data_IF_885639763160
#
_entry.id   IF_885639763160
#
_cell.length_a   1.000
_cell.length_b   1.000
_cell.length_c   1.000
_cell.angle_alpha   90.00
_cell.angle_beta   90.00
_cell.angle_gamma   90.00
#
_symmetry.space_group_name_H-M   'P 1'
#
loop_
_entity.id
_entity.type
_entity.pdbx_description
1 polymer ?
#
# COMPACT_ATOMS: atom_id res chain seq x y z
N UNK A 1 17.37 -2.43 17.02
CA UNK A 1 17.18 -2.71 18.36
C UNK A 1 15.61 -2.73 18.77
N UNK A 2 15.38 -1.43 18.95
CA UNK A 2 13.89 -0.82 19.36
C UNK A 2 12.92 -1.53 18.53
N UNK A 3 12.93 -1.65 17.21
CA UNK A 3 11.77 -2.42 16.28
C UNK A 3 11.50 -4.31 16.24
N UNK A 4 12.80 -4.43 16.98
CA UNK A 4 13.12 -5.47 17.08
C UNK A 4 12.15 -6.19 18.43
N UNK A 5 12.69 -5.60 19.66
CA UNK A 5 12.19 -5.56 20.62
C UNK A 5 10.68 -5.75 20.80
N UNK A 6 10.03 -4.43 19.72
CA UNK A 6 8.42 -4.10 19.83
C UNK A 6 7.91 -5.47 19.32
N UNK A 7 8.52 -5.95 18.03
CA UNK A 7 7.73 -7.03 17.32
C UNK A 7 7.53 -8.10 18.35
N UNK A 8 8.82 -8.65 19.50
CA UNK A 8 9.03 -9.36 20.00
C UNK A 8 7.45 -9.26 20.81
N UNK A 9 7.71 -8.20 21.71
CA UNK A 9 6.40 -8.09 22.72
C UNK A 9 4.72 -7.81 22.55
N UNK A 10 4.78 -7.76 20.85
CA UNK A 10 3.33 -7.47 20.65
C UNK A 10 2.69 -7.90 19.60
N UNK A 11 1.78 -8.73 19.34
CA UNK A 11 1.04 -9.27 18.21
C UNK A 11 1.60 -7.86 16.98
N UNK A 12 2.23 -8.63 15.73
CA UNK A 12 2.52 -8.04 14.78
C UNK A 12 2.53 -8.84 13.54
N UNK A 13 1.51 -8.13 12.62
CA UNK A 13 1.44 -8.77 11.44
C UNK A 13 1.64 -7.92 10.26
N UNK A 14 2.04 -7.06 10.02
CA UNK A 14 3.21 -6.05 9.22
C UNK A 14 3.86 -4.91 9.82
N UNK A 15 5.18 -4.53 8.85
CA UNK A 15 5.49 -3.20 8.99
C UNK A 15 5.29 -2.56 7.72
N UNK A 16 4.68 -1.16 7.92
CA UNK A 16 4.31 0.05 7.10
C UNK A 16 4.87 0.92 6.86
N UNK A 17 5.29 1.17 5.59
CA UNK A 17 6.25 2.30 5.36
C UNK A 17 5.32 3.68 4.74
N UNK A 18 5.68 4.90 5.02
CA UNK A 18 5.04 6.12 4.80
C UNK A 18 6.21 6.87 3.95
N UNK A 19 7.50 6.23 3.18
CA UNK A 19 8.32 7.31 2.94
C UNK A 19 8.09 7.98 1.44
N UNK A 20 7.45 7.94 0.74
CA UNK A 20 6.24 8.18 -0.48
C UNK A 20 5.73 9.76 0.00
N UNK A 21 5.45 10.44 1.07
CA UNK A 21 5.56 11.52 2.08
C UNK A 21 6.78 12.71 1.88
N UNK A 22 7.35 11.75 2.14
CA UNK A 22 8.64 12.71 2.59
C UNK A 22 9.85 12.52 1.53
N UNK A 23 10.38 11.55 0.94
CA UNK A 23 11.33 11.28 0.16
C UNK A 23 10.89 10.66 -1.11
N UNK A 24 9.73 10.28 -1.63
CA UNK A 24 9.17 9.21 -2.48
C UNK A 24 9.63 7.94 -2.53
N UNK A 25 8.76 7.05 -3.50
CA UNK A 25 8.93 5.26 -3.75
C UNK A 25 9.99 5.24 -4.25
N UNK A 26 10.95 6.06 -5.65
CA UNK A 26 11.56 5.43 -5.57
C UNK A 26 13.02 5.72 -4.57
N UNK A 27 13.40 3.87 -4.78
CA UNK A 27 14.21 3.38 -3.62
C UNK A 27 15.33 3.32 -4.36
N UNK A 28 16.67 3.65 -3.68
CA UNK A 28 18.22 3.19 -4.21
C UNK A 28 18.59 2.23 -3.04
N UNK A 29 19.65 1.18 -3.28
CA UNK A 29 20.65 0.78 -2.64
C UNK A 29 21.33 1.37 -1.81
N UNK A 30 21.81 1.34 -0.68
CA UNK A 30 22.74 2.36 0.24
C UNK A 30 23.30 1.68 1.47
N UNK A 31 24.49 2.22 1.10
CA UNK A 31 25.21 1.38 2.73
C UNK A 31 24.37 1.95 4.01
N UNK A 32 25.24 1.20 4.91
CA UNK A 32 25.32 1.89 6.38
C UNK A 32 25.88 2.91 6.05
N UNK A 33 26.97 2.76 5.78
CA UNK A 33 27.87 3.97 6.16
C UNK A 33 27.57 5.69 5.93
N UNK A 34 26.42 5.81 4.57
CA UNK A 34 26.42 6.50 3.84
C UNK A 34 24.51 6.83 4.53
N UNK A 35 24.43 5.99 4.76
CA UNK A 35 22.75 6.50 5.64
C UNK A 35 23.18 6.79 6.95
N UNK A 36 23.96 6.19 7.89
CA UNK A 36 24.79 7.04 8.70
C UNK A 36 25.30 8.31 8.60
N UNK A 37 26.15 8.82 7.72
CA UNK A 37 26.44 9.72 6.99
C UNK A 37 25.49 11.31 6.49
N UNK A 38 24.51 10.55 6.44
CA UNK A 38 23.10 10.99 5.71
C UNK A 38 22.30 11.66 7.00
N UNK A 39 22.41 10.67 7.78
CA UNK A 39 21.43 10.83 8.90
C UNK A 39 21.93 11.68 10.12
N UNK A 40 23.43 12.17 10.18
CA UNK A 40 23.89 12.60 10.96
C UNK A 40 24.01 14.49 9.95
N UNK A 41 24.38 14.39 8.72
CA UNK A 41 24.20 15.70 8.08
C UNK A 41 23.10 16.15 8.01
N UNK A 42 21.46 15.34 8.42
CA UNK A 42 20.32 16.05 8.29
C UNK A 42 19.77 16.54 9.08
N UNK A 43 20.51 15.59 10.50
CA UNK A 43 19.58 15.66 11.95
C UNK A 43 20.88 16.64 12.76
N UNK A 44 21.92 16.49 12.45
CA UNK A 44 22.71 17.89 13.01
C UNK A 44 23.12 19.16 12.68
N UNK A 45 22.41 19.17 11.68
CA UNK A 45 22.39 20.76 11.34
C UNK A 45 21.28 21.41 11.52
N UNK A 46 20.97 22.20 11.64
CA UNK A 46 19.45 22.92 11.89
C UNK A 46 18.51 22.96 10.90
N UNK A 47 18.01 22.53 11.34
CA UNK A 47 16.55 22.05 9.72
C UNK A 47 16.68 22.90 8.43
N UNK A 48 17.33 22.32 7.65
CA UNK A 48 17.32 22.88 6.60
C UNK A 48 16.27 22.51 5.25
N UNK A 49 15.38 23.16 4.90
CA UNK A 49 14.24 22.16 3.96
C UNK A 49 14.95 21.95 2.71
N UNK A 50 16.29 22.40 1.82
CA UNK A 50 16.75 21.71 1.37
C UNK A 50 17.65 20.64 0.79
N UNK A 51 17.70 20.38 2.55
CA UNK A 51 18.21 18.90 2.51
C UNK A 51 17.34 17.53 2.67
N UNK A 52 17.70 16.35 1.89
CA UNK A 52 17.06 15.30 2.27
C UNK A 52 17.78 14.42 3.00
N UNK A 53 16.93 13.57 3.96
CA UNK A 53 17.32 12.14 4.26
C UNK A 53 17.01 11.16 3.02
N UNK A 54 16.73 11.13 2.73
CA UNK A 54 17.06 9.93 1.36
C UNK A 54 17.70 9.12 1.73
N UNK A 55 18.63 8.94 1.54
CA UNK A 55 19.54 7.82 1.86
C UNK A 55 19.04 7.43 2.31
N UNK A 56 19.12 7.81 4.29
CA UNK A 56 18.90 7.32 5.16
C UNK A 56 17.76 6.53 5.22
N UNK A 57 16.37 6.93 4.58
CA UNK A 57 15.26 6.51 4.70
C UNK A 57 14.95 4.77 4.00
N UNK A 58 15.79 5.05 2.68
CA UNK A 58 16.00 4.39 1.76
C UNK A 58 16.49 2.43 2.48
N UNK A 59 17.36 3.00 3.00
CA UNK A 59 17.87 2.18 4.15
C UNK A 59 17.09 1.63 4.81
N UNK A 60 15.92 2.41 5.29
CA UNK A 60 15.66 1.89 6.65
C UNK A 60 14.26 1.06 6.06
N UNK A 61 14.38 1.52 4.77
CA UNK A 61 12.80 1.08 4.46
C UNK A 61 13.25 -0.80 4.19
N UNK A 62 14.54 -1.07 3.43
CA UNK A 62 15.45 -2.02 2.84
C UNK A 62 15.38 -2.95 4.65
N UNK A 63 16.23 -2.11 5.34
CA UNK A 63 16.55 -2.85 6.57
C UNK A 63 14.25 -3.01 6.90
N UNK A 64 13.69 -2.43 7.41
CA UNK A 64 12.36 -3.11 7.54
C UNK A 64 11.52 -4.23 6.47
N UNK A 65 12.39 -4.55 5.63
CA UNK A 65 12.02 -5.39 4.83
C UNK A 65 12.77 -6.81 5.44
N UNK A 66 14.25 -6.48 5.93
CA UNK A 66 14.85 -7.84 6.19
C UNK A 66 14.30 -8.19 7.64
N UNK A 67 13.95 -7.31 8.49
CA UNK A 67 13.00 -7.76 9.49
C UNK A 67 11.58 -8.24 9.46
N UNK A 68 10.89 -7.97 8.15
CA UNK A 68 9.51 -8.51 7.90
C UNK A 68 10.02 -10.27 7.52
N UNK A 69 10.92 -10.39 7.00
CA UNK A 69 11.73 -11.61 6.74
C UNK A 69 12.07 -12.48 7.89
N UNK A 70 13.12 -11.46 8.40
CA UNK A 70 13.21 -12.50 9.70
C UNK A 70 12.10 -12.67 10.64
N UNK A 71 11.08 -11.94 10.78
CA UNK A 71 10.04 -12.47 11.77
C UNK A 71 8.11 -13.05 11.30
N UNK A 72 8.49 -13.22 9.72
CA UNK A 72 7.20 -13.62 9.06
C UNK A 72 5.89 -12.65 8.67
N UNK A 73 6.92 -11.26 8.60
CA UNK A 73 5.89 -10.18 8.83
C UNK A 73 5.56 -9.68 6.99
N UNK A 74 4.21 -9.18 6.78
CA UNK A 74 3.92 -8.61 5.76
C UNK A 74 4.65 -7.07 5.56
N UNK A 75 4.97 -6.52 4.40
CA UNK A 75 4.66 -5.34 4.21
C UNK A 75 4.41 -4.18 3.49
N UNK A 76 3.71 -3.57 4.08
CA UNK A 76 2.57 -2.31 3.46
C UNK A 76 3.68 -0.59 3.03
N UNK A 77 3.26 -0.86 1.92
CA UNK A 77 3.81 0.70 1.07
C UNK A 77 2.54 1.71 1.30
N UNK A 78 2.59 2.96 1.65
CA UNK A 78 2.12 4.02 1.22
C UNK A 78 2.25 4.52 -0.33
N UNK A 79 1.00 4.48 -1.27
CA UNK A 79 1.63 4.91 -2.53
C UNK A 79 0.18 6.32 -3.34
N UNK A 80 0.02 6.72 -3.69
CA UNK A 80 -0.58 7.46 -3.94
C UNK A 80 -0.96 8.47 -3.40
N UNK A 81 -1.73 9.66 -3.39
CA UNK A 81 -2.28 10.54 -2.79
C UNK A 81 -2.47 10.27 -0.88
N UNK A 82 -2.17 11.46 -0.31
CA UNK A 82 -1.73 11.19 0.94
C UNK A 82 -2.22 12.20 1.62
N UNK A 83 -2.23 12.52 3.57
CA UNK A 83 -2.27 13.83 4.06
C UNK A 83 -1.59 14.51 3.47
N UNK A 84 -2.45 15.92 3.06
CA UNK A 84 -1.74 17.15 2.53
C UNK A 84 -1.26 18.29 3.75
N UNK A 85 -0.27 19.02 3.89
CA UNK A 85 0.52 19.26 2.57
C UNK A 85 1.60 18.58 2.17
N UNK A 86 1.83 17.32 2.37
CA UNK A 86 3.13 16.87 2.43
C UNK A 86 3.40 15.90 1.12
N UNK A 87 2.48 15.73 0.64
CA UNK A 87 2.65 15.60 -0.91
C UNK A 87 2.37 15.23 -2.00
N UNK A 88 3.69 15.16 -2.33
CA UNK A 88 4.07 15.53 -3.73
C UNK A 88 3.73 14.09 -4.67
N UNK A 89 2.72 14.76 -5.54
CA UNK A 89 2.15 13.78 -6.69
C UNK A 89 3.25 13.52 -7.61
N UNK A 90 4.64 13.59 -8.10
CA UNK A 90 5.35 13.33 -8.86
C UNK A 90 6.24 12.15 -8.16
N UNK A 91 6.11 11.71 -6.69
CA UNK A 91 7.08 11.19 -5.78
C UNK A 91 6.17 9.79 -5.25
N UNK A 92 4.94 9.66 -5.70
CA UNK A 92 4.18 8.95 -4.68
C UNK A 92 3.44 7.42 -6.37
N UNK A 93 4.51 7.89 -7.56
CA UNK A 93 3.69 6.46 -8.41
C UNK A 93 4.42 5.44 -7.83
N UNK A 94 3.26 4.29 -8.24
CA UNK A 94 3.66 3.00 -7.50
C UNK A 94 4.64 2.37 -8.52
N UNK A 95 4.75 2.95 -9.62
CA UNK A 95 5.74 2.16 -10.83
C UNK A 95 7.35 2.80 -10.48
N UNK A 96 7.09 3.70 -9.48
CA UNK A 96 8.74 4.07 -8.64
C UNK A 96 9.34 2.80 -8.06
N UNK A 97 8.38 1.86 -7.25
CA UNK A 97 9.06 1.12 -6.26
C UNK A 97 9.42 -0.34 -7.25
N UNK A 98 9.64 0.25 -8.35
CA UNK A 98 10.44 -0.99 -9.14
C UNK A 98 11.49 -2.05 -8.90
N UNK A 99 12.73 -0.95 -8.49
CA UNK A 99 13.74 -1.32 -8.17
C UNK A 99 13.56 -1.92 -6.91
N UNK A 100 12.79 -1.36 -5.96
CA UNK A 100 12.35 -1.95 -4.38
C UNK A 100 12.07 -3.46 -4.58
N UNK A 101 10.92 -3.71 -5.35
CA UNK A 101 9.72 -5.10 -5.75
C UNK A 101 10.26 -6.19 -6.01
N UNK A 102 11.71 -5.61 -6.61
CA UNK A 102 12.76 -6.72 -7.58
C UNK A 102 13.71 -7.20 -6.89
N UNK A 103 13.51 -6.84 -5.33
CA UNK A 103 15.12 -7.21 -4.56
C UNK A 103 14.83 -8.63 -4.22
N UNK A 104 15.67 -9.19 -3.70
CA UNK A 104 15.40 -10.85 -3.14
C UNK A 104 14.59 -11.17 -1.54
N UNK A 105 14.79 -9.75 -0.74
CA UNK A 105 14.08 -9.40 0.44
C UNK A 105 12.26 -9.34 0.01
N UNK A 106 12.32 -8.38 -0.63
CA UNK A 106 10.53 -8.20 -1.24
C UNK A 106 9.97 -9.08 -1.60
N UNK A 107 10.56 -10.48 -2.36
CA UNK A 107 10.25 -11.04 -2.93
C UNK A 107 9.70 -12.67 -2.16
N UNK A 108 10.24 -12.21 -0.64
CA UNK A 108 9.69 -13.29 0.30
C UNK A 108 9.10 -12.89 1.45
N UNK A 109 8.34 -11.67 0.99
CA UNK A 109 7.00 -11.03 1.78
C UNK A 109 5.84 -10.50 1.03
N UNK A 110 4.92 -11.01 1.77
CA UNK A 110 3.82 -10.13 1.19
C UNK A 110 3.79 -8.54 0.75
N UNK A 111 4.05 -7.60 0.04
CA UNK A 111 4.37 -6.88 -0.24
C UNK A 111 2.70 -6.22 -1.03
N UNK A 112 2.38 -4.92 0.30
CA UNK A 112 1.06 -4.29 -0.07
C UNK A 112 0.95 -3.31 -0.62
N UNK A 113 0.46 -2.76 -2.01
CA UNK A 113 0.58 -1.28 -2.57
C UNK A 113 -0.69 -0.74 -1.86
N UNK A 114 -0.39 -0.05 -0.58
CA UNK A 114 -1.98 0.55 0.08
C UNK A 114 -2.63 1.88 -0.92
N UNK A 115 -3.61 2.10 -0.74
CA UNK A 115 -4.46 3.13 -1.64
C UNK A 115 -4.44 2.99 -2.83
N UNK A 116 -4.97 1.93 -3.25
CA UNK A 116 -4.81 1.88 -4.86
C UNK A 116 -3.96 2.83 -5.74
N UNK A 117 -3.00 3.07 -5.16
CA UNK A 117 -1.91 4.13 -5.92
C UNK A 117 -2.78 5.69 -6.26
N UNK A 118 -3.97 5.77 -6.06
CA UNK A 118 -4.44 6.99 -6.46
C UNK A 118 -3.49 8.38 -6.37
N UNK A 119 -3.91 8.95 -7.96
CA UNK A 119 -4.36 8.94 -8.50
C UNK A 119 -4.19 7.82 -10.06
N UNK A 120 -2.86 6.49 -9.39
CA UNK A 120 -1.86 6.56 -10.47
C UNK A 120 -2.51 4.66 -10.23
N UNK A 121 -3.93 4.61 -10.38
CA UNK A 121 -4.55 3.23 -9.95
C UNK A 121 -4.41 1.72 -11.00
N UNK A 122 -3.91 2.68 -12.34
CA UNK A 122 -3.13 1.74 -13.40
C UNK A 122 -1.80 0.81 -12.98
N UNK A 123 -1.56 1.53 -12.35
CA UNK A 123 -0.09 1.51 -11.88
C UNK A 123 -0.30 0.57 -11.31
N UNK A 124 -0.77 1.13 -10.12
CA UNK A 124 -1.04 0.00 -8.66
C UNK A 124 -1.32 -1.49 -9.12
N UNK A 125 -2.60 -1.71 -9.94
CA UNK A 125 -3.56 -2.25 -10.38
C UNK A 125 -2.41 -3.44 -11.35
N UNK A 126 -1.60 -2.70 -12.08
CA UNK A 126 -0.35 -3.58 -12.72
C UNK A 126 0.88 -4.18 -12.10
N UNK A 127 1.01 -3.51 -11.49
CA UNK A 127 2.24 -4.01 -10.08
C UNK A 127 2.14 -5.09 -9.47
N UNK A 128 0.25 -5.25 -8.69
CA UNK A 128 -0.05 -6.17 -8.30
C UNK A 128 -0.47 -7.78 -9.66
N UNK A 129 -0.64 -6.93 -10.69
CA UNK A 129 -1.16 -8.29 -11.48
C UNK A 129 0.35 -8.79 -11.96
N UNK A 130 0.97 -8.62 -11.98
CA UNK A 130 2.60 -8.45 -12.40
C UNK A 130 3.44 -9.30 -11.64
N UNK A 131 3.14 -8.95 -10.50
CA UNK A 131 4.75 -9.29 -9.25
C UNK A 131 3.89 -10.41 -8.57
N UNK A 132 3.77 -11.84 -8.46
CA UNK A 132 3.40 -12.36 -7.82
C UNK A 132 3.23 -12.21 -6.68
N UNK A 133 4.05 -11.57 -5.68
CA UNK A 133 3.82 -11.03 -4.10
C UNK A 133 3.50 -9.63 -3.95
N UNK A 134 3.13 -8.90 -4.42
CA UNK A 134 2.85 -7.74 -4.84
C UNK A 134 0.97 -7.61 -4.75
N UNK A 135 0.30 -7.41 -3.75
CA UNK A 135 -1.05 -7.30 -3.48
C UNK A 135 -1.26 -5.65 -3.55
N UNK A 136 -2.22 -5.15 -3.54
CA UNK A 136 -3.26 -3.73 -3.36
C UNK A 136 -4.40 -3.94 -2.60
N UNK A 137 -4.61 -2.64 -2.33
CA UNK A 137 -6.13 -1.95 -1.24
C UNK A 137 -6.72 -1.32 -2.08
N UNK A 138 -8.07 -1.17 -2.16
CA UNK A 138 -8.81 0.21 -2.53
C UNK A 138 -9.22 1.16 -1.04
N UNK A 139 -7.97 1.59 -0.26
CA UNK A 139 -8.04 2.32 1.12
C UNK A 139 -8.28 3.60 0.98
N UNK A 140 -9.25 4.33 1.55
CA UNK A 140 -9.38 5.64 1.49
C UNK A 140 -8.97 6.61 0.56
N UNK A 141 -9.68 6.11 -1.09
CA UNK A 141 -9.63 6.99 -2.03
C UNK A 141 -10.38 8.04 -1.93
N UNK A 142 -11.50 7.56 -1.64
CA UNK A 142 -12.92 8.22 -1.26
C UNK A 142 -12.64 9.60 -0.77
N UNK A 143 -11.77 9.81 0.11
CA UNK A 143 -11.69 11.53 0.66
C UNK A 143 -11.04 11.82 -0.58
N UNK A 144 -10.16 11.57 -0.99
CA UNK A 144 -9.34 12.10 -2.55
C UNK A 144 -9.74 12.35 -3.65
N UNK A 145 -10.32 10.93 -3.80
CA UNK A 145 -11.19 11.07 -5.34
C UNK A 145 -12.35 11.11 -5.41
N UNK A 146 -13.53 11.74 -4.90
CA UNK A 146 -14.86 11.75 -4.55
C UNK A 146 -15.64 10.63 -5.09
N UNK A 147 -16.66 10.76 -6.02
CA UNK A 147 -16.95 9.69 -6.98
C UNK A 147 -15.66 9.12 -7.85
N UNK A 148 -15.60 9.54 -8.13
CA UNK A 148 -13.95 8.81 -8.71
C UNK A 148 -13.05 7.87 -8.43
N UNK A 149 -14.06 7.02 -6.90
CA UNK A 149 -13.39 6.33 -6.34
C UNK A 149 -14.42 4.92 -7.13
N UNK A 150 -14.77 5.24 -7.59
CA UNK A 150 -16.08 4.36 -8.43
C UNK A 150 -15.13 3.28 -9.57
N UNK A 151 -14.51 4.89 -10.38
CA UNK A 151 -13.32 4.85 -11.63
C UNK A 151 -12.26 3.59 -11.07
N UNK A 152 -11.50 4.32 -9.85
CA UNK A 152 -10.46 3.48 -9.21
C UNK A 152 -10.91 2.14 -9.52
N UNK A 153 -12.19 1.54 -8.45
CA UNK A 153 -12.42 0.77 -8.45
C UNK A 153 -12.43 -0.73 -9.27
N UNK A 154 -13.14 0.05 -10.22
CA UNK A 154 -13.22 -0.71 -11.85
C UNK A 154 -11.48 -0.77 -12.31
N UNK A 155 -10.53 0.02 -12.38
CA UNK A 155 -9.43 -0.05 -12.62
C UNK A 155 -8.96 -0.99 -12.06
N UNK A 156 -8.84 -1.40 -10.77
CA UNK A 156 -8.13 -2.24 -9.72
C UNK A 156 -8.89 -3.90 -9.99
N UNK A 157 -9.96 -3.76 -10.49
CA UNK A 157 -11.01 -4.65 -10.84
C UNK A 157 -10.64 -5.76 -11.93
N UNK A 158 -10.43 -4.84 -12.96
CA UNK A 158 -10.27 -5.18 -14.34
C UNK A 158 -9.25 -5.74 -14.56
N UNK A 159 -8.20 -5.09 -13.78
CA UNK A 159 -6.11 -5.06 -14.16
C UNK A 159 -5.94 -6.86 -13.42
N UNK A 160 -6.19 -6.15 -11.55
CA UNK A 160 -5.84 -7.10 -10.69
C UNK A 160 -5.95 -8.08 -10.65
N UNK A 161 -5.49 -9.68 -10.28
CA UNK A 161 -6.20 -10.90 -9.92
C UNK A 161 -6.81 -10.52 -8.38
N UNK A 162 -8.40 -11.05 -8.80
CA UNK A 162 -9.56 -10.33 -7.51
C UNK A 162 -8.73 -11.30 -6.41
N UNK A 163 -8.26 -12.11 -6.18
CA UNK A 163 -7.83 -12.59 -4.79
C UNK A 163 -6.10 -12.07 -4.41
N UNK A 164 -6.02 -11.05 -5.34
CA UNK A 164 -5.01 -9.79 -4.77
C UNK A 164 -5.16 -8.35 -4.54
N UNK A 165 -6.99 -8.29 -4.26
CA UNK A 165 -7.25 -6.85 -3.80
C UNK A 165 -7.80 -7.29 -2.49
N UNK A 166 -7.65 -6.06 -1.86
CA UNK A 166 -8.09 -6.17 -0.53
C UNK A 166 -9.03 -4.64 -0.47
N UNK A 167 -9.76 -4.43 0.94
CA UNK A 167 -10.91 -3.25 1.03
C UNK A 167 -10.39 -2.93 2.53
N UNK A 168 -10.11 -1.53 2.90
CA UNK A 168 -9.54 -1.05 4.22
C UNK A 168 -10.29 0.03 3.78
N UNK A 169 -11.09 0.77 5.30
CA UNK A 169 -11.36 1.84 5.46
C UNK A 169 -10.31 2.99 5.58
N UNK A 170 -9.46 3.15 6.06
CA UNK A 170 -8.41 3.73 6.28
C UNK A 170 -8.58 5.42 7.28
N UNK A 171 -9.75 4.95 8.21
CA UNK A 171 -10.74 5.89 8.89
C UNK A 171 -9.61 6.78 10.01
N UNK A 172 -8.48 6.36 9.82
CA UNK A 172 -7.80 7.36 10.45
C UNK A 172 -7.60 7.11 12.72
N UNK A 173 -8.41 6.34 12.80
CA UNK A 173 -9.18 6.39 14.48
C UNK A 173 -10.33 6.95 14.64
N UNK A 174 -10.85 7.59 13.53
CA UNK A 174 -12.61 8.24 13.22
C UNK A 174 -13.57 6.87 13.36
N UNK A 175 -13.99 6.69 14.18
CA UNK A 175 -15.21 5.78 14.03
C UNK A 175 -16.30 6.33 12.30
N UNK A 176 -16.88 7.17 12.60
CA UNK A 176 -17.54 7.99 11.37
C UNK A 176 -17.01 7.56 10.12
N UNK A 177 -15.71 8.09 9.90
CA UNK A 177 -15.11 7.50 8.48
C UNK A 177 -14.89 5.93 8.08
N UNK A 178 -14.64 5.29 9.25
CA UNK A 178 -14.55 3.60 9.15
C UNK A 178 -16.03 3.36 8.88
N UNK A 179 -16.90 3.72 9.47
CA UNK A 179 -18.46 3.18 8.98
C UNK A 179 -18.89 4.00 7.30
N UNK A 180 -18.71 5.19 7.50
CA UNK A 180 -19.05 5.59 6.09
C UNK A 180 -18.16 4.99 4.72
N UNK A 181 -16.81 4.79 5.13
CA UNK A 181 -15.95 3.99 4.22
C UNK A 181 -16.80 2.48 3.98
N UNK A 182 -16.75 1.51 4.51
CA UNK A 182 -17.26 0.58 5.05
C UNK A 182 -18.21 0.41 4.19
N UNK A 183 -19.35 1.42 4.46
CA UNK A 183 -20.96 1.27 4.03
C UNK A 183 -21.01 1.81 2.59
N UNK A 184 -20.25 2.70 2.32
CA UNK A 184 -19.79 3.76 0.69
C UNK A 184 -19.21 2.35 -0.10
N UNK A 185 -18.15 1.94 0.30
CA UNK A 185 -17.60 0.83 -0.41
C UNK A 185 -18.41 -0.37 -0.86
N UNK A 186 -19.30 -0.81 -0.24
CA UNK A 186 -19.85 -2.00 -0.18
C UNK A 186 -21.22 -1.71 -1.32
N UNK A 187 -21.25 -0.57 -1.44
CA UNK A 187 -22.75 0.19 -2.04
C UNK A 187 -21.92 -0.06 -3.35
N UNK A 188 -20.86 0.90 -3.60
CA UNK A 188 -20.77 0.81 -5.02
C UNK A 188 -19.73 -0.31 -5.74
N UNK A 189 -19.53 -1.27 -4.67
CA UNK A 189 -19.14 -2.43 -5.03
C UNK A 189 -19.96 -3.25 -5.59
N UNK A 190 -21.20 -3.20 -4.62
CA UNK A 190 -22.44 -4.41 -5.35
C UNK A 190 -23.21 -3.65 -6.41
N UNK A 191 -22.79 -2.43 -6.79
CA UNK A 191 -23.25 -1.72 -7.83
C UNK A 191 -22.70 -2.20 -9.08
N UNK A 192 -21.30 -2.24 -9.16
CA UNK A 192 -20.13 -2.53 -9.74
C UNK A 192 -20.15 -4.20 -10.34
N UNK A 193 -20.25 -4.65 -9.30
CA UNK A 193 -20.11 -6.38 -9.56
C UNK A 193 -21.68 -7.06 -10.19
N UNK A 194 -22.93 -5.82 -9.99
CA UNK A 194 -23.62 -6.33 -10.71
C UNK A 194 -24.19 -5.57 -12.19
N UNK A 195 -23.17 -4.63 -12.43
CA UNK A 195 -23.38 -3.91 -14.06
C UNK A 195 -22.40 -5.50 -14.80
N UNK A 196 -21.10 -5.78 -13.92
CA UNK A 196 -20.90 -6.89 -14.82
C UNK A 196 -21.41 -8.45 -14.72
N UNK A 197 -22.63 -8.91 -13.67
CA UNK A 197 -23.22 -10.15 -14.16
C UNK A 197 -24.47 -9.29 -15.06
N UNK A 198 -24.82 -8.41 -15.01
CA UNK A 198 -26.06 -8.02 -16.40
C UNK A 198 -25.62 -8.33 -17.69
N UNK A 199 -23.90 -7.60 -17.60
CA UNK A 199 -23.17 -7.53 -19.04
C UNK A 199 -22.90 -8.93 -19.20
N UNK A 200 -22.77 -10.10 -18.70
CA UNK A 200 -22.38 -11.49 -19.10
C UNK A 200 -20.55 -11.25 -18.46
N UNK A 201 -20.37 -10.38 -18.23
CA UNK A 201 -18.91 -11.09 -17.70
C UNK A 201 -18.64 -11.68 -16.66
N UNK A 202 -19.39 -11.34 -15.57
CA UNK A 202 -19.40 -12.24 -14.37
C UNK A 202 -20.85 -13.37 -14.20
N UNK A 203 -20.50 -14.39 -13.63
CA UNK A 203 -21.36 -14.71 -13.13
C UNK A 203 -21.70 -14.56 -11.73
N UNK A 204 -23.39 -14.46 -11.79
CA UNK A 204 -23.79 -13.74 -9.80
C UNK A 204 -22.70 -14.48 -9.13
N UNK A 205 -22.44 -15.85 -9.35
CA UNK A 205 -22.06 -16.60 -8.18
C UNK A 205 -20.13 -16.51 -8.12
N UNK A 206 -19.78 -16.02 -8.90
CA UNK A 206 -18.23 -15.23 -9.13
C UNK A 206 -18.54 -13.98 -8.52
N UNK A 207 -19.23 -13.03 -8.89
CA UNK A 207 -19.42 -12.10 -8.77
C UNK A 207 -19.26 -11.38 -6.97
N UNK A 208 -19.93 -12.86 -6.58
CA UNK A 208 -20.30 -12.73 -5.15
C UNK A 208 -18.97 -13.54 -4.58
N UNK A 209 -18.08 -13.90 -4.72
CA UNK A 209 -17.43 -14.62 -4.30
C UNK A 209 -15.78 -13.48 -4.33
N UNK A 210 -16.11 -13.01 -5.87
CA UNK A 210 -14.90 -11.59 -5.81
C UNK A 210 -15.28 -10.47 -4.42
N UNK A 211 -16.54 -10.35 -4.15
CA UNK A 211 -17.45 -9.56 -2.66
C UNK A 211 -16.81 -9.91 -1.90
N UNK A 212 -16.55 -11.17 -1.54
CA UNK A 212 -15.92 -11.76 -0.05
C UNK A 212 -15.02 -11.81 -0.18
N UNK A 213 -14.13 -12.39 -1.51
CA UNK A 213 -12.16 -12.01 -1.58
C UNK A 213 -12.25 -10.73 -1.06
N UNK A 214 -12.65 -9.67 -1.71
CA UNK A 214 -11.79 -8.34 -1.16
C UNK A 214 -12.31 -7.75 0.31
N UNK A 215 -13.44 -8.09 0.72
CA UNK A 215 -13.75 -7.42 2.08
C UNK A 215 -13.24 -8.43 2.84
N UNK A 216 -12.89 -9.76 3.37
CA UNK A 216 -12.57 -10.21 3.94
C UNK A 216 -11.33 -11.39 3.81
N UNK A 217 -11.68 -12.59 2.33
CA UNK A 217 -11.07 -13.41 2.20
C UNK A 217 -9.48 -12.77 2.01
N UNK A 218 -9.47 -12.32 1.62
CA UNK A 218 -7.92 -12.20 0.55
C UNK A 218 -6.92 -11.22 1.92
N UNK A 219 -7.72 -10.51 3.09
CA UNK A 219 -7.02 -9.59 4.32
C UNK A 219 -6.42 -11.07 4.99
N UNK A 220 -7.65 -12.13 5.31
CA UNK A 220 -7.12 -13.35 5.96
C UNK A 220 -6.08 -13.68 6.01
N UNK A 221 -6.38 -14.10 4.51
CA UNK A 221 -5.34 -15.35 3.68
C UNK A 221 -3.58 -14.21 3.67
N UNK A 222 -3.92 -13.02 3.62
CA UNK A 222 -2.63 -12.27 3.67
C UNK A 222 -1.56 -12.18 4.98
N UNK A 223 -2.42 -11.43 5.84
CA UNK A 223 -2.42 -11.46 7.32
C UNK A 223 -2.42 -12.54 8.34
N UNK A 224 -2.84 -13.81 7.85
CA UNK A 224 -2.67 -14.94 8.80
C UNK A 224 -3.70 -14.30 9.78
N UNK A 225 -5.08 -13.86 9.94
CA UNK A 225 -5.77 -13.98 10.75
C UNK A 225 -7.45 -14.50 10.51
#
# INVERSE_FOLDING_TARGET
QYVDQYIKKRPTICIKSVVGYYTGLKWEPVSHDEAEKNYNTYYEGRFNPKRTDKKFRDYMVYHSLELCVKYGLNFQMHTGAGDPPKCDMRLINPNDLYELINTDLAKQVHFVVIRAGFPYSYEAALLAACYPHVFTDVSSTKIYAGRSEEDVFRHILDICPHNKIMYASDGGGLVDASWYGARYTKRYMAQILSEYVRSGYFSDAYAQEIGEMILSKNAKYIYGI
#
